data_IF_434885311225
#
_entry.id   IF_434885311225
#
_cell.length_a   1.000
_cell.length_b   1.000
_cell.length_c   1.000
_cell.angle_alpha   90.00
_cell.angle_beta   90.00
_cell.angle_gamma   90.00
#
_symmetry.space_group_name_H-M   'P 1'
#
loop_
_entity.id
_entity.type
_entity.pdbx_description
1 polymer ?
#
# COMPACT_ATOMS: atom_id res chain seq x y z
N UNK A 1 -77.87 4.97 -4.20
CA UNK A 1 -77.12 4.13 -3.59
C UNK A 1 -75.91 2.65 -3.95
N UNK A 2 -74.67 3.50 -4.57
CA UNK A 2 -73.81 2.15 -4.71
C UNK A 2 -73.64 1.56 -6.02
N UNK A 3 -72.49 1.15 -6.60
CA UNK A 3 -71.13 1.39 -5.99
C UNK A 3 -69.98 1.92 -7.55
N UNK A 4 -69.67 2.66 -7.55
CA UNK A 4 -68.49 2.92 -8.58
C UNK A 4 -67.21 2.45 -8.02
N UNK A 5 -66.98 1.14 -8.22
CA UNK A 5 -65.49 0.30 -8.08
C UNK A 5 -65.34 -0.52 -8.94
N UNK A 6 -63.80 -0.41 -9.98
CA UNK A 6 -63.66 -1.12 -10.76
C UNK A 6 -62.63 -0.96 -11.73
N UNK A 7 -62.20 0.77 -11.66
CA UNK A 7 -60.72 1.47 -12.33
C UNK A 7 -59.90 2.24 -11.09
N UNK A 8 -59.33 0.91 -10.26
CA UNK A 8 -57.83 1.50 -9.56
C UNK A 8 -57.18 -0.53 -9.82
N UNK A 9 -56.35 -0.45 -10.50
CA UNK A 9 -54.94 -1.33 -9.72
C UNK A 9 -54.06 -1.78 -11.28
N UNK A 10 -54.38 -1.14 -12.10
CA UNK A 10 -53.49 -1.31 -13.12
C UNK A 10 -52.23 -0.48 -13.57
N UNK A 11 -52.81 1.07 -12.73
CA UNK A 11 -51.63 2.12 -13.52
C UNK A 11 -51.30 2.20 -11.84
N UNK A 12 -51.36 1.68 -10.74
CA UNK A 12 -50.44 1.74 -9.50
C UNK A 12 -49.50 1.12 -9.42
N UNK A 13 -49.78 -0.19 -10.44
CA UNK A 13 -48.74 -1.50 -9.86
C UNK A 13 -47.52 -0.89 -10.60
N UNK A 14 -47.81 -0.46 -11.99
CA UNK A 14 -46.54 -0.26 -12.94
C UNK A 14 -45.91 1.22 -12.22
N UNK A 15 -46.39 1.85 -11.75
CA UNK A 15 -45.40 2.97 -10.73
C UNK A 15 -44.84 2.26 -9.68
N UNK A 16 -45.02 1.51 -9.00
CA UNK A 16 -43.99 0.54 -7.86
C UNK A 16 -42.97 -0.47 -8.29
N UNK A 17 -43.43 -0.81 -9.41
CA UNK A 17 -42.29 -1.06 -10.22
C UNK A 17 -41.77 -0.54 -10.74
N UNK A 18 -41.41 0.68 -11.13
CA UNK A 18 -40.47 1.62 -11.41
C UNK A 18 -40.16 2.41 -10.44
N UNK A 19 -40.21 1.91 -9.22
CA UNK A 19 -39.76 3.31 -7.86
C UNK A 19 -38.79 1.55 -7.40
N UNK A 20 -38.70 0.72 -7.61
CA UNK A 20 -37.79 -0.69 -7.20
C UNK A 20 -36.65 -0.63 -8.24
N UNK A 21 -36.48 0.12 -9.55
CA UNK A 21 -35.31 0.55 -9.72
C UNK A 21 -34.33 1.51 -8.97
N UNK A 22 -34.31 1.22 -7.57
CA UNK A 22 -33.04 2.15 -6.75
C UNK A 22 -31.94 1.67 -7.29
N UNK A 23 -31.33 2.75 -7.83
CA UNK A 23 -29.97 2.78 -8.18
C UNK A 23 -29.01 1.65 -7.57
N UNK A 24 -29.36 0.86 -8.10
CA UNK A 24 -28.35 -0.49 -8.48
C UNK A 24 -27.19 0.15 -8.84
N UNK A 25 -26.34 1.21 -8.49
CA UNK A 25 -25.11 1.32 -8.41
C UNK A 25 -24.39 0.40 -9.23
N UNK A 26 -24.58 -0.51 -10.70
CA UNK A 26 -23.25 -1.07 -11.15
C UNK A 26 -22.21 -0.60 -11.01
N UNK A 27 -21.66 -0.19 -10.17
CA UNK A 27 -20.20 -0.18 -9.70
C UNK A 27 -19.62 -1.65 -10.73
N UNK A 28 -19.29 -1.39 -11.62
CA UNK A 28 -18.38 -2.39 -12.47
C UNK A 28 -17.09 -2.05 -11.55
N UNK A 29 -17.25 -3.46 -10.62
CA UNK A 29 -16.15 -3.91 -9.87
C UNK A 29 -15.58 -4.67 -10.93
N UNK A 30 -14.40 -4.48 -11.77
CA UNK A 30 -13.80 -4.65 -12.42
C UNK A 30 -12.45 -5.64 -11.29
N UNK A 31 -12.89 -6.84 -11.56
CA UNK A 31 -11.94 -7.93 -11.30
C UNK A 31 -10.42 -7.22 -11.53
N UNK A 32 -10.20 -6.81 -10.68
CA UNK A 32 -8.54 -6.19 -10.86
C UNK A 32 -8.07 -7.23 -11.91
N UNK A 33 -7.86 -6.92 -13.24
CA UNK A 33 -7.68 -7.37 -14.50
C UNK A 33 -6.72 -8.08 -14.28
N UNK A 34 -5.96 -9.57 -14.23
CA UNK A 34 -5.05 -10.80 -14.43
C UNK A 34 -3.95 -9.38 -15.65
N UNK A 35 -3.43 -8.56 -15.16
CA UNK A 35 -2.38 -8.50 -16.00
C UNK A 35 -1.39 -9.65 -16.35
N UNK A 36 -1.54 -10.66 -16.97
CA UNK A 36 -0.87 -11.51 -17.41
C UNK A 36 -0.26 -10.84 -18.69
N UNK A 37 0.72 -10.72 -18.57
CA UNK A 37 1.53 -10.12 -19.59
C UNK A 37 3.16 -10.07 -19.30
N UNK A 38 3.68 -11.22 -19.89
CA UNK A 38 5.55 -10.96 -20.03
C UNK A 38 5.80 -12.08 -18.23
N UNK A 39 6.01 -12.96 -18.47
CA UNK A 39 6.95 -13.84 -17.26
C UNK A 39 8.17 -12.79 -17.22
N UNK A 40 8.90 -11.92 -17.07
CA UNK A 40 10.16 -11.66 -16.91
C UNK A 40 10.71 -12.39 -15.36
N UNK A 41 11.68 -13.00 -15.35
CA UNK A 41 12.19 -13.96 -14.05
C UNK A 41 12.27 -12.98 -13.05
N UNK A 42 11.74 -13.50 -11.84
CA UNK A 42 11.74 -13.01 -10.70
C UNK A 42 12.48 -11.70 -10.40
N UNK A 43 11.89 -10.64 -10.14
CA UNK A 43 12.81 -9.38 -9.97
C UNK A 43 13.18 -9.75 -8.74
N UNK A 44 15.03 -9.56 -9.35
CA UNK A 44 15.93 -9.23 -8.44
C UNK A 44 16.37 -8.08 -7.41
N UNK A 45 16.36 -8.00 -6.15
CA UNK A 45 17.01 -7.35 -5.52
C UNK A 45 17.97 -6.15 -5.84
N UNK A 46 18.67 -6.66 -7.10
CA UNK A 46 19.56 -5.98 -7.58
C UNK A 46 18.67 -4.15 -9.05
N UNK A 47 17.52 -4.99 -9.06
CA UNK A 47 16.20 -4.33 -9.98
C UNK A 47 15.54 -3.44 -9.23
N UNK A 48 15.31 -3.56 -7.97
CA UNK A 48 14.86 -2.83 -7.27
C UNK A 48 15.81 -1.72 -6.51
N UNK A 49 17.25 -1.96 -6.49
CA UNK A 49 18.37 -1.09 -5.98
C UNK A 49 18.54 -0.11 -7.18
N UNK A 50 18.02 -0.31 -8.88
CA UNK A 50 18.61 0.74 -9.37
C UNK A 50 18.32 2.06 -9.57
N UNK A 51 16.99 2.27 -8.21
CA UNK A 51 17.35 3.52 -8.42
C UNK A 51 17.67 4.16 -7.09
N UNK A 52 18.85 3.51 -6.05
CA UNK A 52 19.40 4.08 -4.96
C UNK A 52 20.81 4.04 -5.84
N UNK A 53 21.59 5.05 -4.80
CA UNK A 53 23.06 4.91 -5.08
C UNK A 53 23.80 3.76 -3.92
N UNK A 54 24.82 3.71 -4.82
CA UNK A 54 25.98 2.55 -4.56
C UNK A 54 26.38 2.41 -3.25
N UNK A 55 26.13 3.75 -2.76
CA UNK A 55 26.87 4.50 -1.35
C UNK A 55 25.70 4.55 -0.34
N UNK A 56 24.22 4.79 -0.70
CA UNK A 56 23.25 4.51 0.36
C UNK A 56 23.39 3.52 0.74
N UNK A 57 22.64 3.81 2.22
CA UNK A 57 22.93 2.51 3.53
C UNK A 57 21.36 1.35 3.65
N UNK A 58 21.31 0.31 3.29
CA UNK A 58 20.22 -0.16 3.96
C UNK A 58 20.24 -1.12 4.70
N UNK A 59 18.98 -1.30 5.91
CA UNK A 59 19.05 -2.27 6.98
C UNK A 59 17.59 -2.93 7.01
N UNK A 60 17.84 -4.54 7.26
CA UNK A 60 16.80 -5.23 6.89
C UNK A 60 15.87 -5.49 8.25
N UNK A 61 14.57 -5.40 8.49
CA UNK A 61 13.94 -5.17 9.98
C UNK A 61 13.20 -6.78 9.34
N UNK A 62 13.06 -7.18 10.96
CA UNK A 62 12.39 -8.23 10.99
C UNK A 62 10.70 -9.01 10.74
N UNK A 63 10.36 -7.60 10.16
CA UNK A 63 9.24 -7.55 9.01
C UNK A 63 9.38 -7.99 7.75
N UNK A 64 10.58 -7.91 7.64
CA UNK A 64 11.51 -8.18 6.07
C UNK A 64 11.99 -6.93 5.18
N UNK A 65 10.77 -5.86 5.92
CA UNK A 65 11.64 -4.43 5.20
C UNK A 65 12.96 -4.16 5.23
N UNK A 66 13.58 -3.68 3.76
CA UNK A 66 14.68 -3.33 3.76
C UNK A 66 14.31 -1.52 3.81
N UNK A 67 15.16 -1.13 4.82
CA UNK A 67 14.66 0.68 4.91
C UNK A 67 16.00 1.06 4.79
N UNK A 68 16.00 2.29 3.87
CA UNK A 68 16.87 3.66 3.75
C UNK A 68 16.70 4.32 4.07
N UNK A 69 17.50 5.27 4.80
CA UNK A 69 17.29 6.59 5.74
C UNK A 69 16.78 6.77 7.08
N UNK A 70 16.04 7.28 7.49
CA UNK A 70 15.57 7.81 9.11
C UNK A 70 13.94 6.86 8.74
N UNK A 71 13.65 6.21 9.65
CA UNK A 71 13.03 5.70 9.74
C UNK A 71 12.17 5.46 11.20
N UNK A 72 10.93 5.57 11.66
CA UNK A 72 10.40 4.67 12.72
C UNK A 72 9.06 4.35 13.02
N UNK A 73 8.87 3.50 13.90
CA UNK A 73 7.56 2.70 13.70
C UNK A 73 6.40 2.99 14.99
N UNK A 74 5.51 2.99 14.88
CA UNK A 74 4.37 3.55 16.19
C UNK A 74 3.26 2.58 15.62
N UNK A 75 2.54 2.67 17.42
CA UNK A 75 1.03 1.97 16.68
C UNK A 75 0.34 3.13 15.64
N UNK A 76 -0.42 2.25 15.10
CA UNK A 76 -1.49 3.24 14.34
C UNK A 76 -2.71 4.03 15.09
N UNK A 77 -2.72 3.83 16.17
CA UNK A 77 -4.10 3.95 17.04
C UNK A 77 -3.40 4.84 18.20
N UNK A 78 -1.75 5.41 17.97
CA UNK A 78 -1.04 6.16 19.20
C UNK A 78 0.28 6.60 18.34
N UNK A 79 0.14 7.44 17.56
CA UNK A 79 0.97 7.81 16.32
C UNK A 79 2.45 8.48 16.82
N UNK A 80 1.93 9.17 17.77
CA UNK A 80 3.08 9.89 18.81
C UNK A 80 4.16 9.15 19.52
N UNK A 81 3.32 7.96 19.46
CA UNK A 81 4.35 7.00 20.55
C UNK A 81 5.24 6.00 19.86
N UNK A 82 6.57 6.49 19.37
CA UNK A 82 7.17 5.93 18.56
C UNK A 82 8.15 4.82 19.67
N UNK A 83 7.60 2.98 18.68
CA UNK A 83 8.61 2.30 19.69
C UNK A 83 9.53 1.69 19.12
N UNK A 84 10.30 2.17 17.78
CA UNK A 84 11.01 1.69 17.32
C UNK A 84 11.96 3.08 16.63
N UNK A 85 13.31 3.39 16.56
CA UNK A 85 13.91 3.91 15.41
C UNK A 85 14.85 4.10 14.60
N UNK A 86 15.24 3.27 13.58
CA UNK A 86 16.28 3.43 12.93
C UNK A 86 16.87 4.53 11.99
N UNK A 87 18.42 4.96 12.34
CA UNK A 87 18.65 6.16 11.08
C UNK A 87 20.24 5.24 10.28
N UNK A 88 19.53 4.46 9.18
CA UNK A 88 20.62 3.73 8.30
C UNK A 88 22.20 4.05 8.07
N UNK A 89 22.46 5.15 8.51
CA UNK A 89 23.50 5.89 8.29
C UNK A 89 24.29 5.92 9.50
N UNK A 90 24.04 5.55 10.37
CA UNK A 90 24.54 5.67 11.71
C UNK A 90 24.31 3.88 12.29
N UNK A 91 23.83 3.13 11.79
CA UNK A 91 23.40 1.85 12.26
C UNK A 91 25.09 0.79 11.91
N UNK A 92 25.29 0.02 12.57
CA UNK A 92 26.36 -0.91 12.31
C UNK A 92 26.08 -1.73 11.71
N UNK A 93 24.65 -2.11 11.86
CA UNK A 93 24.22 -3.39 10.84
C UNK A 93 23.92 -2.97 9.75
N UNK A 94 24.07 -1.65 9.05
CA UNK A 94 23.46 -1.21 7.63
C UNK A 94 25.09 -1.84 6.77
N UNK A 95 24.03 -2.12 5.46
CA UNK A 95 25.06 -2.69 4.52
C UNK A 95 24.77 -1.63 2.99
N UNK A 96 25.81 -0.78 2.39
CA UNK A 96 25.72 -0.64 1.65
C UNK A 96 24.77 -0.99 0.33
N UNK A 97 24.45 -0.45 -0.55
CA UNK A 97 23.71 -1.26 -2.26
C UNK A 97 24.76 -1.64 -2.77
N UNK A 98 25.94 -1.25 -2.87
CA UNK A 98 27.04 -1.93 -3.53
C UNK A 98 27.05 -3.28 -2.93
N UNK A 99 27.33 -3.18 -1.64
CA UNK A 99 27.61 -4.59 -0.62
C UNK A 99 26.62 -5.72 -0.65
N UNK A 100 25.15 -4.99 -0.61
CA UNK A 100 23.88 -5.99 -1.33
C UNK A 100 23.68 -6.12 -2.77
N UNK A 101 24.46 -5.58 -3.69
CA UNK A 101 24.63 -6.12 -5.12
C UNK A 101 25.68 -7.46 -5.38
N UNK A 102 26.50 -7.35 -4.70
CA UNK A 102 27.28 -8.13 -4.39
C UNK A 102 27.05 -9.71 -3.50
N UNK A 103 25.98 -9.73 -3.28
CA UNK A 103 25.55 -10.85 -2.31
C UNK A 103 26.20 -10.91 -1.06
N UNK A 104 26.35 -9.46 -0.25
CA UNK A 104 26.52 -9.33 1.62
C UNK A 104 25.15 -9.23 1.96
N UNK A 105 24.87 -10.29 2.85
CA UNK A 105 24.07 -10.76 3.83
C UNK A 105 23.39 -9.39 4.23
N UNK A 106 22.11 -9.12 4.88
CA UNK A 106 21.51 -8.10 5.55
C UNK A 106 21.55 -8.66 7.13
N UNK A 107 22.01 -8.07 8.14
CA UNK A 107 21.79 -8.96 9.47
C UNK A 107 20.03 -8.35 9.74
N UNK A 108 19.34 -8.98 10.46
CA UNK A 108 17.81 -8.57 10.81
C UNK A 108 18.14 -8.08 11.96
N UNK A 109 17.53 -6.70 12.07
CA UNK A 109 17.23 -6.11 13.02
C UNK A 109 15.77 -6.17 13.47
N UNK A 110 15.61 -6.73 14.99
CA UNK A 110 14.41 -6.79 15.40
C UNK A 110 13.71 -5.46 16.19
N UNK A 111 12.37 -5.60 15.30
CA UNK A 111 11.23 -4.75 16.05
C UNK A 111 10.25 -4.97 16.99
N UNK A 112 10.11 -4.31 17.89
CA UNK A 112 9.42 -5.09 18.83
C UNK A 112 8.46 -5.05 18.46
N UNK A 113 7.07 -5.34 18.99
CA UNK A 113 5.30 -5.94 19.01
C UNK A 113 5.10 -5.93 16.99
N UNK A 114 5.74 -6.28 16.47
CA UNK A 114 5.85 -7.01 14.43
C UNK A 114 5.82 -8.21 14.77
N UNK A 115 4.60 -9.06 14.99
CA UNK A 115 4.46 -10.54 14.99
C UNK A 115 4.77 -10.47 13.20
N UNK A 116 5.92 -11.02 12.54
CA UNK A 116 6.59 -11.58 11.50
C UNK A 116 5.76 -10.73 10.20
N UNK A 117 5.57 -9.84 10.24
CA UNK A 117 4.46 -8.67 9.37
C UNK A 117 5.46 -9.22 7.54
N UNK A 118 5.70 -10.06 6.96
CA UNK A 118 5.58 -10.21 5.73
C UNK A 118 4.10 -10.33 5.45
N UNK A 119 4.10 -9.29 4.45
CA UNK A 119 2.34 -9.23 3.77
C UNK A 119 1.49 -9.53 4.55
N UNK A 120 0.29 -9.20 5.39
CA UNK A 120 -0.81 -9.41 5.72
C UNK A 120 -1.71 -9.85 5.27
N UNK A 121 -2.82 -10.79 5.28
CA UNK A 121 -4.53 -11.03 5.25
C UNK A 121 -4.98 -9.83 5.15
N UNK A 122 -4.96 -9.36 6.66
CA UNK A 122 -5.37 -7.89 7.37
C UNK A 122 -4.54 -6.82 7.30
N UNK A 123 -5.66 -5.52 6.91
CA UNK A 123 -5.28 -4.33 7.16
C UNK A 123 -4.05 -3.76 8.18
N UNK A 124 -2.87 -2.88 8.10
CA UNK A 124 -1.69 -2.88 8.67
C UNK A 124 -2.40 -1.95 10.12
N UNK A 125 -1.50 -2.79 11.08
CA UNK A 125 -1.74 -1.95 12.54
C UNK A 125 -0.56 -0.94 12.90
N UNK A 126 0.50 -1.16 12.23
CA UNK A 126 1.51 -0.73 12.87
C UNK A 126 2.04 0.71 11.70
N UNK A 127 2.43 1.67 11.92
CA UNK A 127 2.54 3.21 11.27
C UNK A 127 4.37 2.95 11.04
N UNK A 128 4.44 3.31 9.60
CA UNK A 128 6.11 3.38 9.49
C UNK A 128 6.26 4.90 9.16
N UNK A 129 6.68 5.91 9.85
CA UNK A 129 7.10 6.69 9.80
C UNK A 129 8.40 7.35 9.02
N UNK A 130 8.21 7.81 7.48
CA UNK A 130 9.34 7.77 6.63
C UNK A 130 10.13 9.30 6.62
N UNK A 131 11.20 9.29 7.03
CA UNK A 131 12.17 10.62 6.81
C UNK A 131 12.45 10.87 5.82
N UNK A 132 12.76 12.03 5.33
CA UNK A 132 13.38 12.79 4.34
C UNK A 132 14.10 11.46 3.24
N UNK A 133 13.44 11.90 2.06
CA UNK A 133 14.09 11.03 1.07
C UNK A 133 14.45 9.62 1.91
N UNK A 134 13.60 9.00 2.90
CA UNK A 134 13.42 7.58 3.41
C UNK A 134 12.80 6.87 2.87
N UNK A 135 13.19 5.77 2.97
CA UNK A 135 12.39 4.21 2.04
C UNK A 135 12.15 3.14 2.92
N UNK A 136 10.90 2.78 2.36
CA UNK A 136 11.05 1.02 3.13
C UNK A 136 10.46 0.34 1.83
N UNK A 137 10.95 -0.60 1.26
CA UNK A 137 11.04 -1.82 0.54
C UNK A 137 10.49 -3.36 0.87
N UNK A 138 9.63 -3.64 0.70
CA UNK A 138 9.10 -4.97 1.04
C UNK A 138 8.95 -6.45 -0.41
N UNK A 139 9.09 -7.03 -0.11
CA UNK A 139 8.75 -8.71 -0.77
C UNK A 139 6.98 -9.01 -0.33
N UNK A 140 6.46 -9.15 -1.54
CA UNK A 140 4.87 -9.61 -1.06
C UNK A 140 5.62 -11.52 -1.14
N UNK A 141 4.99 -12.02 -0.39
CA UNK A 141 4.44 -12.99 0.30
C UNK A 141 3.46 -13.57 -1.31
N UNK A 142 3.89 -14.98 -2.49
CA UNK A 142 3.39 -15.13 -3.00
C UNK A 142 1.98 -15.89 -2.45
N UNK A 143 0.72 -16.00 -3.08
CA UNK A 143 -0.11 -16.86 -2.48
C UNK A 143 -1.60 -16.67 -3.39
N UNK A 144 -2.64 -17.21 -3.18
CA UNK A 144 -3.75 -17.42 -4.32
C UNK A 144 -5.21 -16.65 -3.54
N UNK A 145 -5.97 -16.61 -4.45
CA UNK A 145 -7.53 -16.21 -4.31
C UNK A 145 -7.41 -14.97 -2.82
N UNK A 146 -7.00 -14.29 -2.92
CA UNK A 146 -6.94 -13.40 -1.40
C UNK A 146 -6.14 -11.95 -1.53
N UNK A 147 -6.19 -10.82 -0.62
CA UNK A 147 -5.71 -9.70 -0.92
C UNK A 147 -4.42 -9.87 0.16
N UNK A 148 -3.40 -9.29 -0.19
CA UNK A 148 -2.34 -8.97 0.67
C UNK A 148 -1.74 -7.71 1.27
N UNK A 149 -1.99 -7.03 2.45
CA UNK A 149 -2.01 -5.40 2.40
C UNK A 149 -0.19 -5.80 3.02
N UNK A 150 0.18 -4.32 3.06
CA UNK A 150 1.58 -4.14 3.54
C UNK A 150 1.57 -4.23 4.53
N UNK A 151 3.01 -4.27 5.53
CA UNK A 151 3.22 -4.70 6.56
C UNK A 151 2.90 -3.57 7.49
N UNK A 152 3.13 -2.27 7.06
CA UNK A 152 2.80 -1.13 7.75
C UNK A 152 2.26 -0.18 7.14
N UNK A 153 1.14 0.96 7.56
CA UNK A 153 1.07 2.39 6.93
C UNK A 153 1.92 2.74 7.13
N UNK A 154 1.82 3.87 6.01
CA UNK A 154 3.01 4.90 6.11
C UNK A 154 2.91 6.16 6.08
N UNK A 155 3.68 7.18 6.78
CA UNK A 155 3.40 8.67 7.04
C UNK A 155 4.91 9.43 6.80
N UNK A 156 4.38 10.12 5.50
CA UNK A 156 5.63 10.84 5.25
C UNK A 156 6.26 11.72 6.47
N UNK A 157 7.08 11.81 7.15
CA UNK A 157 7.66 13.22 8.56
C UNK A 157 7.63 14.85 7.36
N UNK A 158 6.69 15.19 7.99
CA UNK A 158 6.88 16.99 7.00
C UNK A 158 8.73 17.36 7.02
N UNK A 159 8.67 18.04 5.75
CA UNK A 159 9.97 18.70 5.90
C UNK A 159 9.61 19.92 5.63
N UNK A 160 10.08 21.11 6.24
CA UNK A 160 9.96 22.17 6.12
C UNK A 160 9.89 23.27 4.84
N UNK A 161 10.35 23.08 3.72
CA UNK A 161 10.83 23.15 2.56
C UNK A 161 10.46 23.24 1.30
N UNK A 162 9.86 21.81 1.25
CA UNK A 162 9.31 21.47 -0.27
C UNK A 162 8.48 20.52 -0.22
N UNK A 163 7.33 19.93 -1.17
CA UNK A 163 5.84 19.39 -0.91
C UNK A 163 6.81 17.96 -1.24
N UNK A 164 7.01 17.08 0.40
CA UNK A 164 7.07 15.75 -0.11
C UNK A 164 6.24 14.60 0.38
N UNK A 165 5.99 14.02 -0.48
CA UNK A 165 4.66 12.88 -0.44
C UNK A 165 5.62 11.36 -0.33
N UNK A 166 4.29 10.47 0.05
CA UNK A 166 4.71 9.27 -0.32
C UNK A 166 4.34 8.83 -1.98
N UNK A 167 5.26 8.04 -2.34
CA UNK A 167 5.14 7.73 -3.34
C UNK A 167 5.27 6.23 -3.52
N UNK A 168 4.38 5.45 -4.27
CA UNK A 168 4.34 4.30 -4.12
C UNK A 168 5.15 3.29 -5.65
N UNK A 169 5.92 2.83 -5.38
CA UNK A 169 6.54 1.74 -6.73
C UNK A 169 6.23 0.30 -6.51
N UNK A 170 5.59 0.01 -7.56
CA UNK A 170 5.33 -1.35 -7.68
C UNK A 170 6.47 -2.33 -8.70
N UNK A 171 7.26 -3.39 -7.90
CA UNK A 171 8.13 -4.45 -8.76
C UNK A 171 7.35 -5.82 -9.46
N UNK A 172 7.19 -5.94 -10.62
CA UNK A 172 6.99 -7.26 -10.73
C UNK A 172 5.30 -7.32 -11.49
N UNK A 173 4.87 -6.81 -9.98
CA UNK A 173 3.49 -6.86 -10.13
C UNK A 173 2.66 -5.73 -9.94
N UNK A 174 1.16 -5.90 -10.07
CA UNK A 174 0.58 -4.34 -9.59
C UNK A 174 0.13 -3.96 -8.59
N UNK A 175 -0.02 -3.44 -7.85
CA UNK A 175 -0.89 -2.83 -6.19
C UNK A 175 -1.89 -1.85 -6.45
N UNK A 176 -2.55 -1.68 -5.16
CA UNK A 176 -3.15 -0.28 -4.87
C UNK A 176 -2.83 0.09 -3.91
N UNK A 177 -2.71 0.99 -3.50
CA UNK A 177 -2.46 2.38 -2.64
C UNK A 177 -3.57 3.19 -2.36
N UNK A 178 -3.78 3.80 -1.11
CA UNK A 178 -4.83 4.54 -0.90
C UNK A 178 -4.79 4.69 1.08
N UNK A 179 -5.89 5.05 1.28
CA UNK A 179 -6.38 5.60 2.81
C UNK A 179 -6.74 4.47 3.36
N UNK A 180 -6.84 4.96 4.60
CA UNK A 180 -7.43 3.64 5.58
C UNK A 180 -8.92 3.69 5.38
N UNK A 181 -9.57 4.76 4.69
CA UNK A 181 -11.49 4.05 3.69
C UNK A 181 -11.12 3.09 3.09
N UNK A 182 -10.50 3.53 2.09
CA UNK A 182 -9.44 2.25 0.93
C UNK A 182 -9.37 1.06 1.21
N UNK A 183 -8.33 0.91 1.96
CA UNK A 183 -7.79 -0.35 2.27
C UNK A 183 -8.84 -1.06 3.12
N UNK A 184 -9.83 -0.33 4.36
CA UNK A 184 -10.57 -0.98 4.98
C UNK A 184 -12.14 -1.53 3.92
N UNK A 185 -12.47 -0.91 2.85
CA UNK A 185 -13.81 -1.12 2.00
C UNK A 185 -12.79 -1.96 1.35
N UNK A 186 -11.67 -2.57 0.70
CA UNK A 186 -11.10 -3.49 0.21
C UNK A 186 -11.10 -5.09 1.06
N UNK A 187 -10.68 -4.90 2.51
CA UNK A 187 -10.68 -6.03 3.47
C UNK A 187 -12.36 -6.05 3.75
N UNK A 188 -13.50 -5.22 3.66
CA UNK A 188 -14.84 -5.65 4.17
C UNK A 188 -15.31 -6.38 2.58
N UNK A 189 -15.67 -5.63 1.57
CA UNK A 189 -15.88 -6.12 0.56
C UNK A 189 -15.65 -7.06 -0.51
N UNK A 190 -13.92 -7.82 -0.46
CA UNK A 190 -13.00 -8.06 -1.01
C UNK A 190 -13.19 -7.63 -2.28
N UNK A 191 -13.40 -6.18 -3.12
CA UNK A 191 -13.45 -5.06 -3.75
C UNK A 191 -12.45 -4.51 -4.01
N UNK A 192 -11.33 -4.44 -5.01
CA UNK A 192 -9.74 -3.64 -4.62
C UNK A 192 -10.49 -1.92 -4.72
N UNK A 193 -10.16 -0.98 -3.74
CA UNK A 193 -10.31 0.47 -3.74
C UNK A 193 -9.20 0.96 -3.86
N UNK A 194 -8.84 2.43 -4.10
CA UNK A 194 -7.60 2.96 -4.21
C UNK A 194 -7.38 3.29 -5.63
N UNK A 195 -5.64 3.63 -5.76
CA UNK A 195 -4.87 3.75 -6.73
C UNK A 195 -4.14 3.21 -7.32
N UNK A 196 -3.99 3.11 -8.81
CA UNK A 196 -3.48 1.82 -9.04
C UNK A 196 -2.07 1.78 -9.41
N UNK A 197 -1.31 0.95 -8.65
CA UNK A 197 0.52 1.31 -8.66
C UNK A 197 0.93 0.40 -10.01
N UNK A 198 1.17 1.03 -11.17
CA UNK A 198 1.77 -0.27 -11.93
C UNK A 198 3.38 -0.34 -12.05
N UNK A 199 3.71 -0.99 -12.75
CA UNK A 199 5.10 -1.40 -12.76
C UNK A 199 5.87 -0.78 -13.97
N UNK A 200 5.59 -0.20 -14.63
CA UNK A 200 6.02 0.44 -15.65
C UNK A 200 7.50 1.55 -15.08
N UNK A 201 7.88 1.72 -13.72
CA UNK A 201 8.98 2.02 -13.67
C UNK A 201 8.60 3.99 -13.18
N UNK A 202 7.55 4.16 -13.51
CA UNK A 202 6.84 5.57 -13.07
C UNK A 202 6.26 5.10 -11.68
N UNK A 203 6.85 5.46 -10.85
CA UNK A 203 6.03 5.90 -8.96
C UNK A 203 4.56 6.00 -9.35
N UNK A 204 3.85 6.17 -8.98
CA UNK A 204 2.25 5.94 -8.53
C UNK A 204 2.54 7.00 -7.10
N UNK A 205 2.03 8.47 -7.91
CA UNK A 205 1.76 9.25 -6.43
C UNK A 205 0.50 8.98 -5.31
N UNK A 206 0.19 9.37 -4.28
CA UNK A 206 -0.41 9.13 -3.35
C UNK A 206 -0.29 10.08 -2.27
N UNK A 207 -1.00 11.24 -2.36
CA UNK A 207 -0.90 12.67 -1.88
C UNK A 207 -0.85 12.93 -0.95
N UNK A 208 0.22 14.09 -0.61
CA UNK A 208 -0.02 14.79 0.52
C UNK A 208 -1.18 15.42 0.95
N UNK A 209 -2.73 15.10 0.13
CA UNK A 209 -3.59 15.59 0.81
C UNK A 209 -4.98 15.06 1.22
N UNK A 210 -4.47 13.41 0.96
CA UNK A 210 -5.23 12.53 1.60
C UNK A 210 -5.56 12.30 3.52
N UNK A 211 -6.66 13.19 3.35
CA UNK A 211 -6.81 13.25 4.74
C UNK A 211 -7.48 11.79 5.42
N UNK A 212 -6.84 11.02 5.64
CA UNK A 212 -7.38 9.61 6.55
C UNK A 212 -8.28 9.50 7.54
N UNK A 213 -9.10 8.99 8.16
CA UNK A 213 -10.07 8.92 9.30
C UNK A 213 -8.52 8.77 10.33
N UNK A 214 -7.62 8.16 10.17
CA UNK A 214 -6.20 7.83 11.49
C UNK A 214 -5.74 9.16 11.65
N UNK A 215 -5.47 10.43 10.50
CA UNK A 215 -4.90 11.66 10.11
C UNK A 215 -4.15 12.13 9.03
N UNK A 216 -3.89 13.15 8.46
CA UNK A 216 -3.36 13.40 7.83
C UNK A 216 -2.47 12.93 7.13
N UNK A 217 -2.51 12.03 5.53
CA UNK A 217 -1.19 11.38 4.80
C UNK A 217 -0.80 9.91 5.30
N UNK A 218 -1.69 9.27 6.38
CA UNK A 218 -1.87 7.79 6.74
C UNK A 218 -1.76 7.17 5.52
N UNK A 219 -0.92 6.47 4.49
CA UNK A 219 -1.62 5.53 3.48
C UNK A 219 -0.51 4.25 3.54
N UNK A 220 -1.20 3.20 2.23
CA UNK A 220 -0.83 1.94 2.72
C UNK A 220 -0.85 1.25 1.23
N UNK A 221 -0.27 0.22 0.87
CA UNK A 221 -0.94 -0.80 -0.09
C UNK A 221 -0.97 -1.97 -0.21
N UNK A 222 -1.73 -2.77 -1.19
CA UNK A 222 -2.38 -3.96 -1.10
C UNK A 222 -2.30 -4.82 -2.34
N UNK A 223 -2.51 -6.09 -2.66
CA UNK A 223 -2.47 -6.61 -3.88
C UNK A 223 -3.58 -7.95 -3.83
N UNK A 224 -3.92 -7.75 -4.86
CA UNK A 224 -4.64 -9.57 -4.80
C UNK A 224 -3.79 -10.52 -5.58
N UNK A 225 -3.32 -11.62 -4.96
CA UNK A 225 -2.70 -12.56 -5.08
C UNK A 225 -1.32 -11.96 -5.49
N UNK A 226 -0.61 -11.13 -5.48
CA UNK A 226 0.66 -10.97 -5.73
C UNK A 226 1.27 -12.27 -6.26
N UNK A 227 2.28 -11.61 -7.81
CA UNK A 227 3.07 -12.58 -8.52
C UNK A 227 4.17 -13.18 -7.74
N UNK A 228 4.37 -14.20 -7.76
CA UNK A 228 5.91 -14.83 -6.95
C UNK A 228 7.18 -13.61 -7.39
N UNK A 229 8.08 -13.44 -6.46
CA UNK A 229 9.45 -12.32 -6.95
C UNK A 229 8.24 -10.80 -6.82
N UNK A 230 7.44 -10.48 -6.55
CA UNK A 230 7.04 -9.08 -6.39
C UNK A 230 7.17 -8.73 -5.66
N UNK A 231 7.58 -6.83 -5.89
CA UNK A 231 8.07 -6.07 -4.50
C UNK A 231 7.59 -4.46 -4.32
N UNK A 232 7.15 -4.08 -3.61
CA UNK A 232 6.63 -3.02 -3.45
C UNK A 232 7.73 -1.88 -2.69
N UNK A 233 8.15 -0.57 -3.23
CA UNK A 233 8.74 0.45 -2.19
C UNK A 233 7.89 1.78 -1.94
N UNK A 234 7.59 2.25 -0.83
CA UNK A 234 7.26 2.86 -0.33
C UNK A 234 8.68 4.72 -0.16
N UNK A 235 8.46 5.88 -0.44
CA UNK A 235 9.60 6.49 -0.27
C UNK A 235 8.91 7.53 0.31
N UNK A 236 9.26 8.60 1.13
CA UNK A 236 9.16 10.17 1.12
C UNK A 236 10.09 10.84 0.37
N UNK A 237 9.42 11.68 -1.02
CA UNK A 237 10.31 11.84 -1.62
C UNK A 237 9.48 13.26 -2.10
N UNK A 238 10.19 13.47 -3.01
CA UNK A 238 9.64 14.88 -4.04
C UNK A 238 8.57 14.83 -4.89
N UNK A 239 7.42 14.83 -5.30
CA UNK A 239 6.29 14.60 -6.35
C UNK A 239 7.16 15.15 -7.38
N UNK A 240 7.29 14.22 -9.01
CA UNK A 240 7.50 14.35 -9.95
C UNK A 240 6.08 14.94 -10.39
N UNK A 241 6.87 16.34 -10.66
CA UNK A 241 5.54 16.93 -11.46
C UNK A 241 5.67 17.36 -13.04
#
# INVERSE_FOLDING_TARGET
MKIIKGILSLGTLFILCLLLFTNINVSASAKVGEVREGQDPAITLKEVFKAYKDTDTIVKLSSGALVHGKVSIANISDPDKIIFSIDTDKDSRARTVADIKKGVSLETVKTPDVPSLRDRTTPPTQLMNLGEDSSSTLHWTAGGGIWRYAAYAYQPVPVTTAVKGLCFHAYHDTMLAGDSQDWNDTYNTGVGHGVFCYTNEQASYVSQWVTSNLGSNILSCWSWSPAAGSYYTVKNGEIPF
#
